data_IF_400365352474
#
_entry.id   IF_400365352474
#
_cell.length_a   1.000
_cell.length_b   1.000
_cell.length_c   1.000
_cell.angle_alpha   90.00
_cell.angle_beta   90.00
_cell.angle_gamma   90.00
#
_symmetry.space_group_name_H-M   'P 1'
#
loop_
_entity.id
_entity.type
_entity.pdbx_description
1 polymer ?
#
# COMPACT_ATOMS: atom_id res chain seq x y z
N UNK A 1 19.36 15.03 12.89
CA UNK A 1 19.64 14.13 12.12
C UNK A 1 18.20 13.88 11.24
N UNK A 2 18.79 14.59 10.11
CA UNK A 2 17.35 14.69 8.86
C UNK A 2 17.15 13.55 8.32
N UNK A 3 15.72 12.73 8.40
CA UNK A 3 14.67 12.44 7.22
C UNK A 3 15.08 13.02 6.10
N UNK A 4 15.85 12.49 5.14
CA UNK A 4 15.72 13.10 3.17
C UNK A 4 14.76 13.64 3.24
N UNK A 5 14.44 15.13 2.92
CA UNK A 5 13.53 15.48 2.48
C UNK A 5 13.68 15.69 0.97
N UNK A 6 13.02 14.59 0.56
CA UNK A 6 12.46 14.04 -1.23
C UNK A 6 11.43 15.15 -1.20
N UNK A 7 12.39 16.80 -1.74
CA UNK A 7 11.35 17.49 -2.17
C UNK A 7 11.80 17.52 -4.14
N UNK A 8 10.63 17.15 -4.68
CA UNK A 8 10.95 17.90 -6.11
C UNK A 8 11.42 19.56 -6.58
N UNK A 9 12.33 19.65 -7.26
CA UNK A 9 12.94 21.09 -7.88
C UNK A 9 11.99 21.93 -7.51
N UNK A 10 11.94 22.89 -6.61
CA UNK A 10 11.01 24.31 -6.27
C UNK A 10 9.90 24.03 -5.83
N UNK A 11 10.21 23.27 -5.01
CA UNK A 11 8.75 22.19 -3.96
C UNK A 11 9.30 22.59 -2.64
N UNK A 12 10.62 23.32 -1.85
CA UNK A 12 10.44 23.67 -0.38
C UNK A 12 9.63 23.43 0.35
N UNK A 13 9.60 22.89 1.31
CA UNK A 13 8.45 22.93 2.19
C UNK A 13 8.53 24.51 2.94
N UNK A 14 7.30 24.52 3.70
CA UNK A 14 7.55 26.28 4.10
C UNK A 14 7.71 25.36 5.78
N UNK A 15 8.54 26.01 6.26
CA UNK A 15 9.45 25.53 7.71
C UNK A 15 8.71 25.34 8.91
N UNK A 16 7.36 25.67 9.10
CA UNK A 16 6.54 24.78 9.84
C UNK A 16 5.64 23.88 9.36
N UNK A 17 5.88 23.13 8.30
CA UNK A 17 4.62 22.25 7.39
C UNK A 17 5.63 20.95 7.82
N UNK A 18 5.15 20.30 8.63
CA UNK A 18 5.48 18.71 9.13
C UNK A 18 4.96 18.26 8.46
N UNK A 19 6.09 17.71 6.84
CA UNK A 19 5.52 16.36 5.94
C UNK A 19 5.70 15.33 6.55
N UNK A 20 3.91 15.21 7.00
CA UNK A 20 4.32 13.20 7.10
C UNK A 20 4.21 12.47 5.96
N UNK A 21 5.48 11.60 6.42
CA UNK A 21 5.84 10.61 5.30
C UNK A 21 5.76 9.10 5.58
N UNK A 22 5.32 8.31 4.81
CA UNK A 22 5.16 6.85 4.93
C UNK A 22 6.03 5.94 4.05
N UNK A 23 6.72 4.92 4.22
CA UNK A 23 7.49 3.93 3.25
C UNK A 23 6.21 3.42 3.06
N UNK A 24 6.02 2.60 1.99
CA UNK A 24 5.27 1.87 1.29
C UNK A 24 6.16 0.90 0.61
N UNK A 25 5.83 -0.12 1.01
CA UNK A 25 6.53 -1.54 0.13
C UNK A 25 5.14 -2.32 -0.28
N UNK A 26 5.12 -2.42 -1.61
CA UNK A 26 4.05 -2.73 -2.59
C UNK A 26 4.08 -3.60 -3.01
N UNK A 27 4.44 -4.83 -2.45
CA UNK A 27 4.60 -6.35 -2.69
C UNK A 27 3.44 -7.23 -3.53
N UNK A 28 4.55 -8.10 -4.13
CA UNK A 28 3.44 -9.38 -5.02
C UNK A 28 2.66 -10.03 -4.17
N UNK A 29 2.64 -10.33 -3.40
CA UNK A 29 1.78 -10.93 -2.22
C UNK A 29 1.21 -10.40 -1.02
N UNK A 30 2.08 -9.85 -0.31
CA UNK A 30 2.10 -9.05 0.82
C UNK A 30 2.54 -7.61 0.24
N UNK A 31 1.95 -6.30 1.33
CA UNK A 31 2.64 -5.47 1.39
C UNK A 31 2.54 -4.97 2.58
N UNK A 32 3.25 -3.59 2.82
CA UNK A 32 3.36 -2.76 4.28
C UNK A 32 3.24 -1.53 3.83
N UNK A 33 2.73 -1.06 4.93
CA UNK A 33 3.26 0.13 5.07
C UNK A 33 3.68 0.90 6.93
N UNK A 34 4.89 1.77 6.58
CA UNK A 34 5.76 2.27 7.83
C UNK A 34 5.71 3.71 8.50
N UNK A 35 6.53 3.94 9.09
CA UNK A 35 6.62 5.56 9.35
C UNK A 35 7.96 5.59 10.11
N UNK A 36 8.42 6.73 10.66
CA UNK A 36 9.63 7.15 11.55
C UNK A 36 9.10 7.28 12.90
N UNK A 37 9.14 7.15 13.42
CA UNK A 37 8.57 7.77 14.45
C UNK A 37 9.61 7.45 15.58
N UNK A 38 9.92 8.99 16.24
CA UNK A 38 10.78 9.03 17.01
C UNK A 38 12.48 9.13 16.92
N UNK A 39 12.96 8.94 15.50
CA UNK A 39 14.00 8.28 14.84
C UNK A 39 13.49 7.23 14.49
N UNK A 40 13.40 5.93 14.75
CA UNK A 40 13.30 4.65 14.67
C UNK A 40 11.85 4.43 13.67
N UNK A 41 12.41 3.62 12.89
CA UNK A 41 11.09 2.65 11.64
C UNK A 41 10.02 1.71 12.34
N UNK A 42 8.45 2.02 12.19
CA UNK A 42 7.90 1.22 12.69
C UNK A 42 6.81 0.83 11.54
N UNK A 43 6.65 -0.80 11.39
CA UNK A 43 5.06 -1.05 10.40
C UNK A 43 4.09 -0.07 11.07
N UNK A 44 3.09 0.23 10.69
CA UNK A 44 1.69 0.05 10.77
C UNK A 44 0.89 -0.56 10.49
N UNK A 45 0.31 -1.37 11.79
CA UNK A 45 -0.80 -2.16 11.48
C UNK A 45 -2.12 -1.71 11.01
N UNK A 46 -3.07 -2.75 10.25
CA UNK A 46 -4.19 -2.68 9.74
C UNK A 46 -5.46 -2.57 10.86
N UNK A 47 -6.69 -2.34 10.98
CA UNK A 47 -7.76 -2.60 11.48
C UNK A 47 -7.67 -3.49 12.93
N UNK A 48 -7.07 -4.83 12.01
CA UNK A 48 -6.94 -6.09 12.65
C UNK A 48 -6.05 -5.80 13.78
N UNK A 49 -4.89 -5.32 13.35
CA UNK A 49 -3.69 -5.53 14.20
C UNK A 49 -2.48 -6.27 13.19
N UNK A 50 -2.58 -6.27 12.23
CA UNK A 50 -1.88 -6.68 11.04
C UNK A 50 -0.83 -6.20 10.14
N UNK A 51 0.30 -6.78 10.68
CA UNK A 51 1.37 -6.09 9.47
C UNK A 51 1.85 -6.13 8.46
N UNK A 52 0.92 -6.91 7.46
CA UNK A 52 0.92 -7.32 6.55
C UNK A 52 -0.69 -7.77 5.98
N UNK A 53 -0.26 -7.07 4.75
CA UNK A 53 -1.87 -6.61 4.22
C UNK A 53 -1.82 -7.44 2.68
N UNK A 54 -2.62 -8.50 2.68
CA UNK A 54 -2.34 -9.00 1.35
C UNK A 54 -2.33 -8.43 -0.14
N UNK A 55 -1.60 -8.31 -1.09
CA UNK A 55 -1.83 -7.44 -2.10
C UNK A 55 -3.08 -8.26 -3.37
N UNK A 56 -4.00 -8.26 -2.55
CA UNK A 56 -5.53 -8.43 -3.26
C UNK A 56 -6.67 -7.56 -3.42
N UNK A 57 -7.13 -7.08 -4.33
CA UNK A 57 -8.42 -6.56 -4.57
C UNK A 57 -9.34 -7.21 -5.23
N UNK A 58 -10.65 -7.26 -4.59
CA UNK A 58 -11.83 -7.33 -5.08
C UNK A 58 -13.33 -6.72 -5.51
N UNK A 59 -13.27 -6.40 -6.84
CA UNK A 59 -14.51 -5.61 -7.05
C UNK A 59 -15.87 -6.06 -6.58
N UNK A 60 -16.91 -5.50 -6.47
CA UNK A 60 -18.27 -6.16 -6.14
C UNK A 60 -19.34 -5.62 -7.14
N UNK A 61 -20.48 -5.86 -7.16
CA UNK A 61 -21.80 -4.86 -8.02
C UNK A 61 -21.70 -3.90 -7.43
N UNK A 62 -22.03 -2.69 -8.35
CA UNK A 62 -22.62 -1.26 -7.41
C UNK A 62 -21.45 -0.49 -6.82
N UNK A 63 -19.92 -1.04 -8.25
CA UNK A 63 -18.85 -0.25 -6.95
C UNK A 63 -18.19 -0.29 -6.06
N UNK A 64 -18.84 -1.83 -5.34
CA UNK A 64 -18.01 -2.02 -4.37
C UNK A 64 -16.48 -2.58 -4.73
N UNK A 65 -15.77 -2.06 -3.35
CA UNK A 65 -14.11 -2.72 -3.63
C UNK A 65 -13.77 -3.04 -2.15
N UNK A 66 -13.44 -4.67 -2.14
CA UNK A 66 -12.68 -4.86 -0.80
C UNK A 66 -10.81 -5.28 -1.16
N UNK A 67 -10.14 -4.86 -0.38
CA UNK A 67 -8.71 -4.72 -0.13
C UNK A 67 -8.90 -5.95 0.57
N UNK A 68 -7.12 -6.40 0.44
CA UNK A 68 -6.32 -7.28 1.87
C UNK A 68 -6.91 -8.71 2.10
N UNK A 69 -7.01 -8.54 3.46
CA UNK A 69 -7.32 -10.23 4.19
C UNK A 69 -8.99 -10.20 3.49
N UNK A 70 -9.92 -9.48 3.74
CA UNK A 70 -11.28 -10.31 3.11
C UNK A 70 -11.04 -10.38 1.37
N UNK A 71 -10.88 -9.61 0.81
CA UNK A 71 -10.24 -10.21 -0.58
C UNK A 71 -10.11 -11.42 -0.89
N UNK A 72 -8.58 -11.50 -0.24
CA UNK A 72 -8.02 -12.89 0.33
C UNK A 72 -9.32 -14.25 0.22
N UNK A 73 -9.95 -13.51 1.56
CA UNK A 73 -10.62 -14.77 2.07
C UNK A 73 -11.54 -15.46 0.71
N UNK A 74 -12.42 -14.39 0.05
CA UNK A 74 -13.35 -14.66 -1.05
C UNK A 74 -12.75 -15.41 -2.20
N UNK A 75 -11.35 -15.06 -2.61
CA UNK A 75 -10.83 -15.14 -3.67
C UNK A 75 -11.54 -16.66 -4.74
N UNK A 76 -11.78 -17.69 -3.88
CA UNK A 76 -12.22 -18.81 -4.61
C UNK A 76 -13.56 -18.79 -4.92
N UNK A 77 -14.51 -18.20 -3.90
CA UNK A 77 -15.86 -17.81 -4.06
C UNK A 77 -16.30 -16.95 -5.40
N UNK A 78 -15.31 -15.62 -5.65
CA UNK A 78 -15.03 -15.02 -6.97
C UNK A 78 -14.15 -14.83 -7.57
N UNK A 79 -13.94 -15.83 -8.56
CA UNK A 79 -12.20 -15.79 -8.75
C UNK A 79 -12.28 -14.71 -9.97
N UNK A 80 -13.37 -14.79 -10.23
CA UNK A 80 -13.34 -13.60 -11.66
C UNK A 80 -13.15 -12.29 -11.31
N UNK A 81 -13.87 -12.19 -10.06
CA UNK A 81 -13.70 -10.33 -10.19
C UNK A 81 -12.24 -10.45 -8.92
N UNK A 82 -11.55 -11.06 -8.47
CA UNK A 82 -10.65 -11.07 -7.22
C UNK A 82 -8.79 -10.73 -7.85
N UNK A 83 -8.34 -9.71 -7.92
CA UNK A 83 -7.41 -9.34 -8.76
C UNK A 83 -5.76 -10.06 -7.93
N UNK A 84 -4.93 -10.77 -8.16
CA UNK A 84 -4.17 -11.20 -7.82
C UNK A 84 -2.85 -10.92 -8.36
N UNK A 85 -1.36 -10.97 -7.64
CA UNK A 85 -0.48 -10.50 -8.29
C UNK A 85 -0.01 -9.30 -9.43
N UNK A 86 -0.51 -8.48 -9.40
CA UNK A 86 -0.76 -7.47 -10.37
C UNK A 86 0.75 -6.90 -10.40
N UNK A 87 1.50 -6.92 -9.33
CA UNK A 87 2.98 -6.40 -9.34
C UNK A 87 3.63 -7.04 -10.69
N UNK A 88 3.43 -8.25 -10.72
CA UNK A 88 3.69 -9.10 -12.03
C UNK A 88 3.71 -8.44 -13.02
N UNK A 89 2.68 -7.75 -13.58
CA UNK A 89 1.97 -7.20 -15.11
C UNK A 89 2.67 -5.37 -14.94
N UNK A 90 2.82 -5.00 -13.95
CA UNK A 90 2.70 -3.39 -13.56
C UNK A 90 4.10 -3.24 -14.94
N UNK A 91 4.33 -2.24 -15.62
CA UNK A 91 4.74 -1.73 -16.44
C UNK A 91 5.35 -2.66 -17.38
N UNK A 92 4.47 -3.61 -17.92
CA UNK A 92 4.31 -4.49 -19.02
C UNK A 92 3.24 -3.88 -20.15
N UNK A 93 4.11 -3.84 -21.26
CA UNK A 93 2.75 -4.03 -22.66
C UNK A 93 1.86 -5.11 -22.67
N UNK A 94 1.23 -4.91 -23.32
CA UNK A 94 0.35 -5.92 -24.09
C UNK A 94 0.97 -6.28 -25.35
N UNK A 95 1.41 -7.80 -25.38
CA UNK A 95 1.81 -8.28 -26.28
C UNK A 95 0.83 -8.32 -27.92
#
# INVERSE_FOLDING_TARGET
MALLQIAEPGQSAAPHQHRLAAGIDLGTTNSLIATVQSAVARALPDEDGAMLLPSVVRYLPGNGIVVGREAQDSQSEDPENTIVSVKRFMGRSLA
#
